data_IF_852964901459
#
_entry.id   IF_852964901459
#
_cell.length_a   1.000
_cell.length_b   1.000
_cell.length_c   1.000
_cell.angle_alpha   90.00
_cell.angle_beta   90.00
_cell.angle_gamma   90.00
#
_symmetry.space_group_name_H-M   'P 1'
#
loop_
_entity.id
_entity.type
_entity.pdbx_description
1 polymer ?
#
# COMPACT_ATOMS: atom_id res chain seq x y z
N UNK A 1 -1.39 2.89 6.31
CA UNK A 1 -2.56 3.06 5.24
C UNK A 1 -3.31 4.40 5.57
N UNK A 2 -3.81 4.94 4.78
CA UNK A 2 -4.94 5.57 4.74
C UNK A 2 -6.59 5.47 3.94
N UNK A 3 -7.14 5.52 4.11
CA UNK A 3 -8.63 5.10 3.04
C UNK A 3 -9.54 6.46 2.97
N UNK A 4 -9.60 6.89 2.01
CA UNK A 4 -10.61 7.96 1.74
C UNK A 4 -10.44 9.44 3.00
N UNK A 5 -9.10 9.85 3.31
CA UNK A 5 -8.18 10.34 4.01
C UNK A 5 -8.45 10.34 5.48
N UNK A 6 -9.19 8.99 5.76
CA UNK A 6 -9.07 8.40 7.03
C UNK A 6 -7.81 8.60 7.79
N UNK A 7 -7.80 8.03 9.33
CA UNK A 7 -6.71 8.04 9.55
C UNK A 7 -5.82 7.22 9.40
N UNK A 8 -4.47 7.49 9.37
CA UNK A 8 -3.64 6.12 9.20
C UNK A 8 -3.76 5.40 9.94
N UNK A 9 -3.44 4.17 9.93
CA UNK A 9 -3.58 3.23 10.39
C UNK A 9 -2.20 2.12 10.06
N UNK A 10 -2.39 1.24 11.26
CA UNK A 10 -0.72 0.05 10.80
C UNK A 10 -1.08 -1.05 10.03
N UNK A 11 -0.33 -1.96 9.32
CA UNK A 11 -0.65 -2.85 8.87
C UNK A 11 0.23 -3.85 9.13
N UNK A 12 0.24 -5.33 9.68
CA UNK A 12 1.35 -5.64 9.87
C UNK A 12 1.39 -6.85 8.35
N UNK A 13 2.41 -7.48 8.59
CA UNK A 13 3.32 -8.93 7.05
C UNK A 13 2.17 -8.02 5.81
N UNK A 14 2.67 -6.66 5.23
CA UNK A 14 2.09 -5.96 4.05
C UNK A 14 3.24 -6.31 3.34
N UNK A 15 2.93 -6.88 2.04
CA UNK A 15 3.41 -7.40 0.61
C UNK A 15 3.60 -6.52 -0.71
N UNK A 16 4.86 -6.08 -0.85
CA UNK A 16 5.19 -5.47 -2.13
C UNK A 16 4.99 -6.19 -3.14
N UNK A 17 4.45 -6.12 -3.99
CA UNK A 17 3.95 -8.11 -4.94
C UNK A 17 3.60 -7.26 -6.43
N UNK A 18 4.60 -7.30 -6.77
CA UNK A 18 4.04 -7.05 -8.68
C UNK A 18 3.16 -8.28 -9.52
N UNK A 19 3.21 -9.44 -8.79
CA UNK A 19 2.07 -10.71 -9.00
C UNK A 19 0.62 -10.72 -8.75
N UNK A 20 0.42 -9.27 -7.56
CA UNK A 20 -1.16 -9.48 -6.78
C UNK A 20 -1.89 -8.50 -7.59
N UNK A 21 -2.02 -8.22 -9.04
CA UNK A 21 -2.87 -7.82 -9.36
C UNK A 21 -3.27 -6.62 -8.70
N UNK A 22 -4.40 -6.17 -8.32
CA UNK A 22 -4.91 -5.19 -7.99
C UNK A 22 -4.75 -4.93 -7.08
N UNK A 23 -4.17 -5.80 -6.19
CA UNK A 23 -3.53 -5.68 -4.43
C UNK A 23 -5.21 -6.39 -3.57
N UNK A 24 -4.73 -6.47 -2.54
CA UNK A 24 -5.61 -6.24 -1.20
C UNK A 24 -5.58 -5.52 -0.27
N UNK A 25 -6.50 -5.28 0.51
CA UNK A 25 -6.80 -4.05 1.62
C UNK A 25 -7.38 -5.15 2.83
N UNK A 26 -6.97 -5.23 4.11
CA UNK A 26 -7.25 -5.90 5.46
C UNK A 26 -8.76 -5.25 5.49
N UNK A 27 -9.51 -6.24 5.62
CA UNK A 27 -10.68 -5.67 6.52
C UNK A 27 -11.12 -4.70 7.57
N UNK A 28 -10.22 -5.16 8.63
CA UNK A 28 -9.50 -4.65 9.22
C UNK A 28 -10.01 -2.60 9.33
N UNK A 29 -9.17 -2.56 7.75
CA UNK A 29 -8.78 -1.15 7.32
C UNK A 29 -9.74 -0.04 6.85
N UNK A 30 -10.74 -1.27 6.66
CA UNK A 30 -12.18 0.15 6.09
C UNK A 30 -13.33 -0.59 6.55
N UNK A 31 -13.58 0.05 7.75
CA UNK A 31 -14.77 -0.23 8.44
C UNK A 31 -16.28 -0.09 7.64
N UNK A 32 -17.28 -0.97 8.06
CA UNK A 32 -18.15 -1.43 6.85
C UNK A 32 -18.05 -2.37 5.65
N UNK A 33 -16.85 -2.82 5.38
CA UNK A 33 -16.68 -3.76 4.50
C UNK A 33 -16.05 -5.23 5.14
N UNK A 34 -16.41 -5.99 4.44
CA UNK A 34 -16.18 -7.71 5.20
C UNK A 34 -15.33 -8.33 3.68
N UNK A 35 -14.51 -9.36 4.19
CA UNK A 35 -13.69 -10.47 3.08
C UNK A 35 -14.72 -10.32 2.12
N UNK A 36 -13.62 -10.43 0.98
CA UNK A 36 -14.84 -10.87 -0.50
C UNK A 36 -15.20 -9.70 -0.78
N UNK A 37 -15.43 -8.54 -0.56
CA UNK A 37 -15.83 -7.44 -0.70
C UNK A 37 -15.23 -6.42 -2.27
N UNK A 38 -14.98 -5.87 -2.72
CA UNK A 38 -14.19 -4.94 -3.52
C UNK A 38 -14.34 -3.33 -2.83
N UNK A 39 -13.04 -2.65 -2.85
CA UNK A 39 -13.77 -1.05 -2.57
C UNK A 39 -14.44 -0.43 -3.81
N UNK A 40 -14.92 0.63 -3.28
CA UNK A 40 -15.77 1.36 -4.41
C UNK A 40 -14.83 1.85 -5.53
N UNK A 41 -15.29 2.07 -6.75
CA UNK A 41 -14.30 2.85 -7.45
C UNK A 41 -14.63 4.50 -7.40
N UNK A 42 -12.58 5.05 -7.23
CA UNK A 42 -13.17 6.35 -6.77
C UNK A 42 -12.22 6.40 -4.83
N UNK A 43 -12.41 5.32 -4.64
CA UNK A 43 -11.71 5.18 -3.07
C UNK A 43 -10.64 5.86 -3.42
N UNK A 44 -9.82 6.28 -2.14
CA UNK A 44 -8.48 7.25 -2.58
C UNK A 44 -7.93 5.77 -1.26
N UNK A 45 -6.88 5.41 -1.46
CA UNK A 45 -5.61 5.36 -0.78
C UNK A 45 -4.38 5.55 -0.82
N UNK A 46 -4.21 5.42 0.65
CA UNK A 46 -2.51 6.37 0.60
C UNK A 46 -1.92 5.39 1.77
N UNK A 47 -0.97 5.26 1.18
CA UNK A 47 0.15 3.94 1.57
C UNK A 47 1.29 4.87 1.84
N UNK A 48 1.71 4.90 3.24
CA UNK A 48 3.22 5.52 3.90
C UNK A 48 4.20 4.25 4.54
N UNK A 49 5.19 4.77 4.56
CA UNK A 49 5.94 3.42 5.13
C UNK A 49 6.96 4.27 6.00
N UNK A 50 7.86 3.84 7.15
CA UNK A 50 8.63 4.47 8.52
C UNK A 50 9.91 4.62 7.45
N UNK A 51 10.23 6.55 7.58
CA UNK A 51 11.39 7.00 7.10
C UNK A 51 11.59 8.06 7.48
N UNK A 52 12.60 8.96 7.17
CA UNK A 52 13.31 10.03 7.71
C UNK A 52 13.29 11.21 8.14
N UNK A 53 11.51 11.55 7.40
CA UNK A 53 11.61 12.69 7.95
C UNK A 53 10.38 13.21 9.25
N UNK A 54 10.92 14.29 9.38
CA UNK A 54 10.30 14.33 10.75
C UNK A 54 9.16 13.89 11.70
N UNK A 55 8.22 13.44 10.33
CA UNK A 55 6.97 12.84 11.31
C UNK A 55 7.14 10.97 11.00
N UNK A 56 8.38 10.88 11.18
CA UNK A 56 8.52 9.56 11.10
C UNK A 56 8.18 8.09 10.07
N UNK A 57 7.46 9.27 8.74
CA UNK A 57 7.15 8.94 8.04
C UNK A 57 7.02 9.28 6.49
N UNK A 58 7.41 8.10 5.87
CA UNK A 58 7.08 8.83 4.23
C UNK A 58 5.85 8.33 3.66
N UNK A 59 5.31 9.26 2.70
CA UNK A 59 4.04 8.71 2.17
C UNK A 59 4.48 7.89 0.60
N UNK A 60 4.45 6.79 0.39
CA UNK A 60 5.00 5.92 -0.41
C UNK A 60 3.94 6.32 -1.99
N UNK A 61 2.94 6.39 -1.79
CA UNK A 61 2.32 6.46 -3.14
C UNK A 61 0.63 6.64 -2.91
N UNK A 62 -0.41 7.68 -3.68
CA UNK A 62 -1.68 7.52 -3.62
C UNK A 62 -2.21 6.43 -4.91
N UNK A 63 -3.06 5.72 -4.87
CA UNK A 63 -3.94 5.02 -5.75
C UNK A 63 -5.29 5.28 -5.72
N UNK A 64 -6.38 6.11 -6.62
CA UNK A 64 -7.38 6.02 -6.64
C UNK A 64 -8.37 4.33 -7.27
N UNK A 65 -9.33 3.52 -6.54
CA UNK A 65 -9.63 2.62 -7.30
C UNK A 65 -10.25 2.65 -7.99
N UNK A 66 -10.11 1.77 -9.04
CA UNK A 66 -10.90 1.39 -9.88
C UNK A 66 -11.98 0.69 -10.36
N UNK A 67 -12.79 1.17 -11.14
CA UNK A 67 -13.93 -0.06 -11.41
C UNK A 67 -13.61 -1.33 -11.12
N UNK A 68 -14.80 -2.14 -10.69
CA UNK A 68 -14.50 -4.00 -11.27
C UNK A 68 -14.68 -3.97 -12.61
N UNK A 69 -13.68 -4.90 -13.30
CA UNK A 69 -13.02 -5.64 -12.01
C UNK A 69 -11.66 -5.31 -11.52
N UNK A 70 -11.48 -4.55 -12.18
CA UNK A 70 -9.62 -3.75 -11.55
C UNK A 70 -9.84 -2.94 -10.14
N UNK A 71 -11.09 -3.80 -9.41
CA UNK A 71 -10.98 -2.89 -8.26
C UNK A 71 -10.41 -3.85 -7.08
N UNK A 72 -9.81 -3.21 -5.81
CA UNK A 72 -9.07 -3.50 -5.03
C UNK A 72 -10.04 -4.35 -4.19
N UNK A 73 -9.45 -5.70 -3.78
CA UNK A 73 -10.49 -6.67 -2.67
C UNK A 73 -10.27 -6.11 -1.54
N UNK A 74 -11.32 -6.37 -1.02
CA UNK A 74 -11.49 -6.43 0.87
C UNK A 74 -10.59 -7.84 1.32
N UNK A 75 -9.74 -7.86 2.24
CA UNK A 75 -9.30 -9.41 2.04
C UNK A 75 -9.51 -10.02 4.35
N UNK A 76 -9.39 -10.92 4.31
CA UNK A 76 -9.23 -11.25 5.81
C UNK A 76 -7.73 -11.43 6.39
N UNK A 77 -7.01 -11.75 5.48
CA UNK A 77 -5.53 -11.82 4.92
C UNK A 77 -4.99 -10.33 5.08
N UNK A 78 -3.48 -10.69 4.59
CA UNK A 78 -2.35 -9.52 4.78
C UNK A 78 -2.72 -8.50 3.62
N UNK A 79 -2.09 -7.29 3.97
CA UNK A 79 -2.01 -6.22 3.11
C UNK A 79 -0.88 -6.52 1.97
N UNK A 80 -1.38 -6.35 0.24
CA UNK A 80 -0.91 -6.07 -0.87
C UNK A 80 -1.29 -5.38 -1.28
N UNK A 81 0.25 -4.74 -2.19
CA UNK A 81 0.08 -3.20 -2.92
C UNK A 81 -0.04 -3.50 -4.23
N UNK A 82 -0.41 -4.81 -5.12
CA UNK A 82 -0.76 -5.30 -6.31
C UNK A 82 0.61 -4.76 -7.22
N UNK A 83 -0.07 -4.56 -8.34
CA UNK A 83 1.46 -4.06 -9.22
C UNK A 83 1.51 -2.91 -9.12
N UNK A 84 0.20 -2.04 -8.72
CA UNK A 84 0.30 -0.22 -8.71
C UNK A 84 1.27 0.02 -8.34
N UNK A 85 2.18 0.03 -7.15
CA UNK A 85 3.21 0.58 -6.58
C UNK A 85 4.17 0.75 -8.01
N UNK A 86 4.31 -0.52 -8.68
CA UNK A 86 5.17 -0.67 -9.70
C UNK A 86 5.28 0.36 -11.13
N UNK A 87 3.92 1.01 -11.48
CA UNK A 87 3.87 1.81 -12.16
C UNK A 87 3.85 3.01 -11.61
N UNK A 88 4.19 3.64 -10.71
CA UNK A 88 4.27 5.02 -9.62
C UNK A 88 5.97 5.42 -9.26
N UNK A 89 6.42 3.95 -9.25
CA UNK A 89 8.37 4.35 -9.27
C UNK A 89 8.99 3.53 -9.57
N UNK A 90 10.15 3.24 -9.33
CA UNK A 90 11.14 2.26 -9.75
C UNK A 90 11.06 1.94 -8.29
N UNK A 91 11.18 0.29 -8.11
CA UNK A 91 11.25 -0.54 -7.09
C UNK A 91 12.55 -1.71 -6.97
N UNK A 92 13.83 -1.11 -5.92
CA UNK A 92 14.95 -1.62 -6.06
C UNK A 92 14.65 -3.41 -5.02
N UNK A 93 15.01 -4.37 -4.98
CA UNK A 93 15.24 -5.82 -4.61
C UNK A 93 16.51 -5.54 -4.08
N UNK A 94 16.87 -5.51 -2.84
CA UNK A 94 18.15 -5.90 -2.00
C UNK A 94 18.14 -7.60 -2.03
N UNK A 95 19.19 -8.23 -2.25
CA UNK A 95 19.12 -9.84 -2.09
C UNK A 95 20.33 -9.87 -0.18
N UNK A 96 20.64 -8.46 0.60
CA UNK A 96 21.39 -8.31 1.14
C UNK A 96 21.30 -9.53 2.52
N UNK A 97 22.31 -10.16 3.25
CA UNK A 97 21.25 -10.77 4.42
C UNK A 97 21.26 -9.95 5.68
N UNK A 98 21.58 -8.63 5.67
CA UNK A 98 21.30 -8.04 7.36
C UNK A 98 20.27 -7.90 7.36
N UNK A 99 18.98 -8.27 7.03
CA UNK A 99 17.86 -7.95 6.69
C UNK A 99 16.34 -7.15 5.63
N UNK A 100 15.41 -7.42 5.40
CA UNK A 100 14.44 -6.56 4.48
C UNK A 100 13.78 -5.65 4.92
N UNK A 101 14.54 -4.85 5.33
CA UNK A 101 13.22 -3.36 5.94
C UNK A 101 13.73 -2.82 3.87
N UNK A 102 12.39 -2.33 4.21
CA UNK A 102 11.83 -1.52 2.72
C UNK A 102 12.50 -0.42 3.36
N UNK A 103 13.78 0.34 2.13
CA UNK A 103 14.10 1.61 2.47
C UNK A 103 14.34 2.57 1.20
N UNK A 104 13.59 3.67 0.97
CA UNK A 104 13.30 4.52 -0.01
C UNK A 104 14.77 5.63 -0.02
N UNK A 105 15.37 5.84 -1.07
CA UNK A 105 15.85 6.82 -1.60
C UNK A 105 15.43 7.60 -2.17
N UNK A 106 15.07 8.65 -1.12
CA UNK A 106 14.27 9.94 -1.50
C UNK A 106 15.55 10.85 -2.41
N UNK A 107 15.66 11.51 -3.84
CA UNK A 107 16.38 12.39 -4.64
C UNK A 107 17.47 13.26 -3.16
N UNK A 108 18.43 12.88 -3.35
CA UNK A 108 19.35 13.92 -1.96
C UNK A 108 18.10 15.50 -2.64
N UNK A 109 18.02 16.53 -1.66
CA UNK A 109 17.80 17.84 -1.90
C UNK A 109 18.87 18.35 -2.30
N UNK A 110 18.71 18.86 -3.26
CA UNK A 110 19.94 19.89 -4.52
C UNK A 110 19.94 20.84 -3.53
#
# INVERSE_FOLDING_TARGET
MSVNGGPFQSTSDAFVDSGGVDGDIPEALVPGSSAGDYLPAGTTIQVRVPGPTETGYTLLYTQTVAPVPDAVQVTAGDFNTGNYIFTQMPIYFTYSPTGGTIFFNLPSAD
#
